data_IF_742389119885
#
_entry.id   IF_742389119885
#
_cell.length_a   1.000
_cell.length_b   1.000
_cell.length_c   1.000
_cell.angle_alpha   90.00
_cell.angle_beta   90.00
_cell.angle_gamma   90.00
#
_symmetry.space_group_name_H-M   'P 1'
#
loop_
_entity.id
_entity.type
_entity.pdbx_description
1 polymer ?
#
# COMPACT_ATOMS: atom_id res chain seq x y z
N UNK A 1 4.91 -0.70 -16.53
CA UNK A 1 5.78 -1.72 -15.95
C UNK A 1 5.64 -1.92 -14.49
N UNK A 2 6.36 -0.87 -13.01
CA UNK A 2 6.45 -1.04 -12.06
C UNK A 2 5.06 -0.72 -11.76
N UNK A 3 3.93 0.31 -12.04
CA UNK A 3 3.17 1.10 -11.44
C UNK A 3 1.92 0.04 -11.61
N UNK A 4 1.65 -0.48 -13.56
CA UNK A 4 1.07 -1.76 -13.54
C UNK A 4 1.23 -3.03 -12.86
N UNK A 5 2.59 -3.28 -12.08
CA UNK A 5 2.69 -4.16 -10.84
C UNK A 5 1.88 -4.18 -9.78
N UNK A 6 2.03 -2.69 -8.97
CA UNK A 6 1.34 -2.07 -8.11
C UNK A 6 -0.11 -2.29 -8.00
N UNK A 7 -0.59 -1.72 -8.87
CA UNK A 7 -2.21 -1.55 -8.88
C UNK A 7 -2.79 -3.10 -9.23
N UNK A 8 -1.83 -4.20 -10.03
CA UNK A 8 -2.45 -5.08 -10.32
C UNK A 8 -2.42 -6.00 -8.67
N UNK A 9 -1.54 -5.66 -7.90
CA UNK A 9 -1.19 -6.23 -6.91
C UNK A 9 -2.54 -5.96 -5.89
N UNK A 10 -2.60 -4.38 -5.68
CA UNK A 10 -3.71 -4.26 -4.71
C UNK A 10 -4.88 -4.24 -5.14
N UNK A 11 -5.97 -4.35 -6.99
CA UNK A 11 -6.59 -4.56 -7.30
C UNK A 11 -7.08 -6.76 -6.53
N UNK A 12 -5.88 -6.97 -6.65
CA UNK A 12 -6.23 -8.89 -5.89
C UNK A 12 -6.40 -8.77 -4.53
N UNK A 13 -5.25 -8.15 -4.00
CA UNK A 13 -5.58 -7.86 -2.20
C UNK A 13 -7.35 -7.20 -1.95
N UNK A 14 -7.56 -6.34 -2.58
CA UNK A 14 -9.11 -6.19 -2.57
C UNK A 14 -9.79 -7.28 -2.99
N UNK A 15 -9.76 -7.88 -3.91
CA UNK A 15 -10.57 -9.13 -4.25
C UNK A 15 -10.44 -9.78 -3.40
N UNK A 16 -9.22 -10.54 -2.49
CA UNK A 16 -9.06 -11.32 -1.66
C UNK A 16 -10.01 -10.67 -0.33
N UNK A 17 -9.68 -9.60 0.20
CA UNK A 17 -10.45 -9.22 1.14
C UNK A 17 -11.81 -9.18 0.77
N UNK A 18 -12.62 -8.81 -0.46
CA UNK A 18 -13.85 -8.66 -0.45
C UNK A 18 -14.05 -10.16 -0.05
N UNK A 19 -13.71 -11.81 -0.74
CA UNK A 19 -13.69 -12.88 -0.31
C UNK A 19 -13.46 -13.37 1.41
N UNK A 20 -12.50 -12.74 1.71
CA UNK A 20 -12.74 -12.68 3.48
C UNK A 20 -13.82 -12.24 4.35
N UNK A 21 -14.56 -11.03 3.49
CA UNK A 21 -15.99 -9.96 4.21
C UNK A 21 -16.72 -11.66 3.94
N UNK A 22 -16.92 -11.58 2.74
CA UNK A 22 -18.11 -12.55 2.30
C UNK A 22 -18.79 -13.74 3.14
N UNK A 23 -17.73 -14.21 3.87
CA UNK A 23 -17.91 -15.50 5.24
C UNK A 23 -18.06 -16.64 3.89
N UNK A 24 -17.91 -16.75 3.12
CA UNK A 24 -18.60 -18.08 2.27
C UNK A 24 -17.59 -19.55 2.32
N UNK A 25 -16.15 -18.71 2.56
CA UNK A 25 -14.96 -19.39 2.96
C UNK A 25 -15.09 -20.80 4.07
N UNK A 26 -14.32 -21.55 3.59
CA UNK A 26 -14.27 -22.82 4.63
C UNK A 26 -12.90 -22.22 5.52
N UNK A 27 -12.74 -22.89 6.51
CA UNK A 27 -11.68 -22.44 7.53
C UNK A 27 -10.62 -22.45 7.05
N UNK A 28 -9.47 -23.78 6.33
CA UNK A 28 -8.94 -23.67 5.51
C UNK A 28 -8.32 -22.92 4.32
N UNK A 29 -9.46 -22.25 3.65
CA UNK A 29 -9.48 -21.34 2.55
C UNK A 29 -10.04 -20.17 3.00
N UNK A 30 -9.95 -19.66 3.97
CA UNK A 30 -10.01 -18.31 4.80
C UNK A 30 -8.70 -18.34 5.56
N UNK A 31 -7.73 -19.42 5.71
CA UNK A 31 -6.74 -19.35 6.00
C UNK A 31 -5.45 -18.68 5.20
N UNK A 32 -5.73 -19.83 3.62
CA UNK A 32 -4.89 -19.41 2.65
C UNK A 32 -5.23 -17.80 2.06
N UNK A 33 -6.49 -17.37 1.87
CA UNK A 33 -6.74 -16.23 1.22
C UNK A 33 -6.30 -15.28 2.06
N UNK A 34 -6.49 -15.29 3.51
CA UNK A 34 -5.94 -14.29 4.36
C UNK A 34 -3.65 -14.44 4.45
N UNK A 35 -3.22 -15.70 4.24
CA UNK A 35 -1.90 -15.35 4.02
C UNK A 35 -1.69 -14.82 2.50
N UNK A 36 -2.22 -14.84 1.38
CA UNK A 36 -2.12 -14.50 -0.18
C UNK A 36 -2.26 -13.22 0.24
N UNK A 37 -3.36 -12.39 1.19
CA UNK A 37 -3.50 -11.35 1.45
C UNK A 37 -2.53 -10.19 2.53
N UNK A 38 -1.89 -10.84 3.40
CA UNK A 38 -0.79 -10.73 4.19
C UNK A 38 0.23 -9.92 3.46
N UNK A 39 0.49 -11.39 2.24
CA UNK A 39 1.78 -10.63 0.97
C UNK A 39 1.77 -10.29 0.09
N UNK A 40 0.47 -9.68 0.02
CA UNK A 40 0.11 -8.56 -1.16
C UNK A 40 0.15 -7.33 -0.20
N UNK A 41 -0.56 -6.74 0.84
CA UNK A 41 -0.45 -6.13 1.42
C UNK A 41 1.17 -5.70 1.82
N UNK A 42 2.16 -6.57 2.37
CA UNK A 42 3.61 -6.40 2.17
C UNK A 42 4.05 -5.62 1.05
N UNK A 43 3.87 -6.12 0.12
CA UNK A 43 4.00 -6.17 -1.55
C UNK A 43 3.80 -4.51 -1.69
N UNK A 44 2.55 -4.13 -1.53
CA UNK A 44 2.55 -2.79 -1.79
C UNK A 44 2.78 -1.72 -0.71
N UNK A 45 3.17 -2.02 0.48
CA UNK A 45 3.09 -0.94 1.42
C UNK A 45 4.87 -0.73 0.97
N UNK A 46 5.67 -2.11 0.43
CA UNK A 46 7.46 -1.69 0.22
C UNK A 46 7.45 -1.10 -1.25
N UNK A 47 6.50 -1.07 -1.83
CA UNK A 47 6.58 -0.39 -3.32
C UNK A 47 6.03 1.24 -2.95
N UNK A 48 5.33 1.75 -2.09
CA UNK A 48 4.67 3.03 -1.44
C UNK A 48 6.22 3.91 -0.67
N UNK A 49 6.87 2.38 -0.12
CA UNK A 49 8.37 3.09 0.65
C UNK A 49 8.86 3.50 -0.13
N UNK A 50 9.03 2.42 -1.24
CA UNK A 50 10.38 2.91 -2.26
C UNK A 50 9.70 4.18 -3.15
N UNK A 51 8.62 4.51 -3.73
CA UNK A 51 7.91 5.48 -4.24
C UNK A 51 8.52 7.19 -3.48
N UNK A 52 7.63 6.91 -1.69
CA UNK A 52 8.14 8.17 -1.10
C UNK A 52 9.36 8.46 -1.23
N UNK A 53 10.55 7.56 -0.60
CA UNK A 53 11.77 7.65 -0.40
C UNK A 53 12.31 8.45 -2.11
N UNK A 54 11.68 7.67 -3.36
CA UNK A 54 12.19 8.42 -4.60
C UNK A 54 11.50 9.87 -4.64
N UNK A 55 10.46 10.32 -4.00
CA UNK A 55 10.13 11.39 -4.22
C UNK A 55 10.75 12.98 -3.19
N UNK A 56 11.63 11.93 -2.30
CA UNK A 56 12.18 12.96 -1.18
C UNK A 56 13.12 13.64 -1.80
N UNK A 57 14.26 11.66 -2.92
CA UNK A 57 15.28 12.44 -3.11
C UNK A 57 14.97 13.55 -4.33
N UNK A 58 14.13 13.53 -5.30
CA UNK A 58 13.64 14.03 -6.09
C UNK A 58 13.57 16.12 -5.55
N UNK A 59 12.49 16.10 -4.62
CA UNK A 59 12.61 17.13 -3.57
C UNK A 59 14.14 17.85 -3.12
N UNK A 60 14.63 17.02 -2.86
CA UNK A 60 15.98 16.92 -2.30
C UNK A 60 17.25 17.66 -3.90
N UNK A 61 17.09 17.66 -4.53
CA UNK A 61 17.53 17.60 -5.86
C UNK A 61 17.67 19.26 -6.76
N UNK A 62 16.71 19.86 -6.26
CA UNK A 62 16.74 21.45 -6.67
C UNK A 62 16.88 22.82 -5.92
N UNK A 63 17.18 22.48 -5.06
CA UNK A 63 17.51 23.92 -4.44
C UNK A 63 18.19 23.52 -3.04
N UNK A 64 18.99 21.97 -2.50
CA UNK A 64 19.84 22.05 -1.66
C UNK A 64 19.53 21.77 -0.04
N UNK A 65 18.30 22.35 0.15
CA UNK A 65 18.10 22.75 1.39
C UNK A 65 16.67 21.76 1.81
N UNK A 66 17.06 21.37 3.04
CA UNK A 66 15.60 20.45 3.42
C UNK A 66 14.65 21.32 4.41
N UNK A 67 13.10 21.13 3.92
CA UNK A 67 12.66 21.71 4.27
C UNK A 67 11.13 20.31 4.88
N UNK A 68 11.80 19.58 6.26
CA UNK A 68 10.80 18.58 6.58
C UNK A 68 9.27 19.35 6.95
N UNK A 69 8.62 19.78 6.31
CA UNK A 69 6.94 19.88 7.09
C UNK A 69 6.55 18.84 7.87
N UNK A 70 6.38 18.14 8.42
CA UNK A 70 5.24 17.64 8.73
C UNK A 70 4.34 17.54 8.01
N UNK A 71 3.77 15.79 7.55
CA UNK A 71 2.12 16.00 6.41
C UNK A 71 1.35 15.87 7.59
N UNK A 72 0.70 16.90 7.67
CA UNK A 72 -0.60 17.27 8.30
C UNK A 72 -1.54 16.75 7.21
N UNK A 73 -2.06 15.90 7.85
CA UNK A 73 -3.55 15.55 7.38
C UNK A 73 -4.59 16.38 8.04
N UNK A 74 -4.91 17.76 7.26
CA UNK A 74 -6.13 17.89 7.77
C UNK A 74 -7.08 17.12 7.76
N UNK A 75 -7.08 16.33 8.94
CA UNK A 75 -8.39 15.74 9.61
C UNK A 75 -8.46 15.91 11.12
N UNK A 76 -8.53 17.41 11.41
CA UNK A 76 -9.20 18.00 12.66
C UNK A 76 -10.96 18.33 12.19
N UNK A 77 -11.85 17.21 12.61
CA UNK A 77 -12.73 16.92 13.11
C UNK A 77 -13.39 18.73 13.13
N UNK A 78 -14.10 19.11 12.32
CA UNK A 78 -15.14 20.51 13.33
C UNK A 78 -16.00 20.39 12.06
#
# INVERSE_FOLDING_TARGET
>A
MAVEKFETALKKLEEVVNRLESGDLSLDDSLKAFEEGVKMAAFCAKKLDEAEKKVEILLKKKDGSFVKEPFRLDNDER
#
